data_IF_035678797708
#
_entry.id   IF_035678797708
#
_cell.length_a   1.000
_cell.length_b   1.000
_cell.length_c   1.000
_cell.angle_alpha   90.00
_cell.angle_beta   90.00
_cell.angle_gamma   90.00
#
_symmetry.space_group_name_H-M   'P 1'
#
loop_
_entity.id
_entity.type
_entity.pdbx_description
1 polymer ?
#
# COMPACT_ATOMS: atom_id res chain seq x y z
N UNK A 1 -15.99 -18.89 -6.83
CA UNK A 1 -15.39 -17.86 -7.61
C UNK A 1 -13.59 -17.76 -7.30
N UNK A 2 -13.07 -17.85 -8.11
CA UNK A 2 -11.72 -18.18 -8.26
C UNK A 2 -11.11 -16.66 -8.27
N UNK A 3 -10.65 -16.30 -7.33
CA UNK A 3 -9.73 -15.33 -6.89
C UNK A 3 -8.09 -15.88 -7.50
N UNK A 4 -8.01 -15.81 -8.42
CA UNK A 4 -6.46 -15.97 -8.93
C UNK A 4 -5.60 -14.44 -8.39
N UNK A 5 -5.83 -14.29 -7.49
CA UNK A 5 -4.60 -12.89 -6.73
C UNK A 5 -3.88 -13.36 -7.57
N UNK A 6 -3.03 -12.54 -8.14
CA UNK A 6 -1.83 -12.45 -9.26
C UNK A 6 -0.50 -12.15 -7.89
N UNK A 7 -0.43 -13.38 -7.19
CA UNK A 7 1.20 -13.28 -6.75
C UNK A 7 2.14 -12.24 -7.29
N UNK A 8 2.50 -11.56 -6.62
CA UNK A 8 3.36 -10.40 -7.05
C UNK A 8 2.75 -8.88 -8.07
N UNK A 9 1.30 -8.48 -7.92
CA UNK A 9 0.75 -7.25 -8.34
C UNK A 9 0.82 -6.43 -7.60
N UNK A 10 1.89 -5.43 -7.88
CA UNK A 10 1.80 -4.88 -6.93
C UNK A 10 0.42 -3.76 -6.06
N UNK A 11 -0.18 -3.70 -4.89
CA UNK A 11 -1.72 -3.55 -4.90
C UNK A 11 -1.63 -2.56 -4.04
N UNK A 12 -0.49 -1.35 -3.74
CA UNK A 12 -0.54 -0.61 -2.94
C UNK A 12 -1.59 0.91 -2.73
N UNK A 13 -2.21 0.65 -4.57
CA UNK A 13 -3.46 1.61 -4.54
C UNK A 13 -4.66 0.81 -4.30
N UNK A 14 -4.40 -0.27 -4.12
CA UNK A 14 -6.19 -0.97 -3.78
C UNK A 14 -6.13 -1.21 -2.56
N UNK A 15 -5.20 -0.54 -1.85
CA UNK A 15 -5.67 -0.83 -0.41
C UNK A 15 -5.54 0.38 0.46
N UNK A 16 -6.42 0.08 1.75
CA UNK A 16 -6.14 1.22 3.13
C UNK A 16 -5.63 0.52 4.41
N UNK A 17 -4.27 1.07 4.61
CA UNK A 17 -3.60 0.77 5.54
C UNK A 17 -3.62 1.43 6.79
N UNK A 18 -4.24 1.34 8.04
CA UNK A 18 -4.23 2.12 9.09
C UNK A 18 -3.04 3.23 9.27
N UNK A 19 -3.50 3.96 9.70
CA UNK A 19 -2.59 5.54 10.08
C UNK A 19 -1.51 5.15 10.95
N UNK A 20 -1.69 4.38 11.84
CA UNK A 20 0.00 3.85 13.10
C UNK A 20 0.72 3.36 11.77
N UNK A 21 0.06 2.20 10.84
CA UNK A 21 1.68 1.73 9.97
C UNK A 21 1.84 2.79 9.36
N UNK A 22 1.35 3.59 8.49
CA UNK A 22 1.91 4.57 7.53
C UNK A 22 2.86 5.37 8.27
N UNK A 23 2.19 6.17 9.78
CA UNK A 23 3.71 6.49 10.58
C UNK A 23 4.88 6.06 10.92
N UNK A 24 4.46 4.53 11.52
CA UNK A 24 5.79 4.27 11.28
C UNK A 24 7.03 3.69 10.19
N UNK A 25 5.77 3.09 9.18
CA UNK A 25 6.25 3.26 7.85
C UNK A 25 7.82 4.60 7.51
N UNK A 26 6.63 5.71 7.43
CA UNK A 26 8.02 6.94 7.42
C UNK A 26 8.78 7.27 7.92
N UNK A 27 8.37 6.89 9.14
CA UNK A 27 9.40 6.95 10.78
C UNK A 27 10.79 6.34 10.29
N UNK A 28 10.45 4.99 10.18
CA UNK A 28 11.70 4.09 9.88
C UNK A 28 12.42 4.07 8.49
N UNK A 29 11.82 4.54 7.55
CA UNK A 29 12.36 5.10 6.07
C UNK A 29 13.30 6.42 6.46
N UNK A 30 12.83 7.12 7.53
CA UNK A 30 13.91 8.35 7.83
C UNK A 30 14.50 7.73 8.76
N UNK A 31 14.43 7.22 9.57
CA UNK A 31 15.77 6.78 10.75
C UNK A 31 16.74 5.85 9.49
N UNK A 32 16.37 4.99 8.45
CA UNK A 32 17.32 3.97 7.80
C UNK A 32 18.15 5.38 6.87
N UNK A 33 16.94 6.44 6.22
CA UNK A 33 17.81 7.00 5.60
C UNK A 33 19.31 8.34 6.18
N UNK A 34 18.48 8.32 7.30
CA UNK A 34 19.59 8.94 7.92
C UNK A 34 20.93 8.03 8.33
N UNK A 35 20.52 6.74 8.89
CA UNK A 35 21.56 5.89 9.27
C UNK A 35 22.26 5.78 7.48
N UNK A 36 21.62 5.36 6.19
CA UNK A 36 22.48 5.59 5.03
C UNK A 36 23.42 6.93 4.43
N UNK A 37 22.59 7.77 4.75
CA UNK A 37 23.35 9.16 4.76
C UNK A 37 24.87 9.07 5.23
N UNK A 38 24.87 8.92 6.24
CA UNK A 38 26.18 8.89 7.40
C UNK A 38 26.93 7.23 7.19
N UNK A 39 26.82 6.74 7.02
CA UNK A 39 27.77 5.35 5.96
C UNK A 39 27.84 5.83 4.71
N UNK A 40 27.16 6.08 3.79
CA UNK A 40 27.76 6.61 2.50
C UNK A 40 28.45 7.97 2.14
N UNK A 41 28.34 8.55 3.23
CA UNK A 41 28.80 9.88 3.40
C UNK A 41 28.05 10.79 2.56
N UNK A 42 26.82 10.60 1.96
CA UNK A 42 26.15 11.19 0.88
C UNK A 42 25.08 12.36 1.39
N UNK A 43 24.85 13.26 0.84
CA UNK A 43 24.63 14.80 1.06
C UNK A 43 22.61 14.78 0.50
N UNK A 44 22.46 13.61 -0.57
CA UNK A 44 21.15 13.52 -0.30
C UNK A 44 20.93 11.82 -0.59
N UNK A 45 19.79 11.50 -0.24
CA UNK A 45 19.28 10.22 -0.12
C UNK A 45 18.26 9.70 -1.02
N UNK A 46 18.15 9.14 -1.53
CA UNK A 46 16.86 9.05 -2.87
C UNK A 46 16.19 8.07 -2.34
N UNK A 47 14.79 7.83 -2.12
CA UNK A 47 13.83 6.96 -1.80
C UNK A 47 12.87 6.90 -2.90
N UNK A 48 12.97 5.87 -2.83
CA UNK A 48 12.07 5.16 -4.60
C UNK A 48 10.45 4.68 -4.30
N UNK A 49 9.28 4.92 -5.20
CA UNK A 49 8.30 4.35 -4.80
C UNK A 49 7.76 3.46 -3.90
N UNK A 50 6.82 3.19 -3.12
CA UNK A 50 6.22 2.84 -2.07
C UNK A 50 5.60 1.76 -3.37
N UNK A 51 5.76 0.26 -2.49
CA UNK A 51 5.11 -0.88 -3.35
C UNK A 51 4.45 -1.71 -1.83
N UNK A 52 3.24 -2.53 -2.11
CA UNK A 52 2.46 -3.40 -1.24
C UNK A 52 2.51 -4.78 -2.11
N UNK A 53 2.37 -5.64 -1.45
CA UNK A 53 2.37 -7.14 -2.25
C UNK A 53 1.44 -7.94 -0.43
N UNK A 54 0.55 -8.55 -0.92
CA UNK A 54 -0.09 -9.61 0.16
C UNK A 54 0.74 -10.86 -0.14
N UNK A 55 1.13 -11.41 1.02
CA UNK A 55 1.72 -12.72 1.43
C UNK A 55 0.64 -14.02 1.46
N UNK A 56 1.10 -15.00 1.02
CA UNK A 56 0.64 -16.37 1.55
C UNK A 56 -0.14 -16.23 2.70
N UNK A 57 0.57 -15.71 3.40
CA UNK A 57 0.02 -15.92 5.14
C UNK A 57 -1.29 -14.71 5.53
N UNK A 58 -1.59 -13.97 4.71
CA UNK A 58 -2.95 -12.95 4.83
C UNK A 58 -2.00 -11.60 4.53
N UNK A 59 -0.66 -11.38 5.41
CA UNK A 59 0.00 -9.84 5.79
C UNK A 59 0.10 -8.90 4.77
N UNK A 60 0.25 -8.06 4.45
CA UNK A 60 0.55 -6.59 3.36
C UNK A 60 2.40 -6.99 3.79
N UNK A 61 3.07 -7.02 2.82
CA UNK A 61 4.50 -6.85 2.84
C UNK A 61 4.52 -5.05 2.18
N UNK A 62 4.69 -4.28 2.67
CA UNK A 62 5.32 -2.98 2.40
C UNK A 62 6.99 -3.20 1.92
N UNK A 63 7.34 -2.41 0.75
CA UNK A 63 8.73 -2.67 -0.06
C UNK A 63 8.83 -0.98 -0.46
N UNK A 64 10.31 -0.54 -0.67
CA UNK A 64 10.94 0.69 -1.09
C UNK A 64 12.47 0.04 -1.12
N UNK A 65 13.05 1.25 -1.62
CA UNK A 65 14.42 1.28 -2.05
C UNK A 65 14.84 2.19 -1.01
N UNK A 66 15.89 2.88 -0.30
CA UNK A 66 16.32 3.69 0.31
C UNK A 66 18.12 3.70 -0.24
N UNK A 67 18.97 4.99 -1.24
CA UNK A 67 19.91 4.61 -1.71
C UNK A 67 20.26 3.40 -1.80
N UNK A 68 19.56 3.05 -2.96
CA UNK A 68 19.55 1.88 -3.27
C UNK A 68 19.73 0.07 -2.63
N UNK A 69 19.19 0.18 -1.43
CA UNK A 69 19.08 -0.51 -0.70
C UNK A 69 17.51 -1.22 -0.29
N UNK A 70 17.39 -2.51 -0.06
CA UNK A 70 15.69 -2.30 -0.45
C UNK A 70 15.24 -2.74 1.00
N UNK A 71 14.16 -2.17 1.69
CA UNK A 71 13.82 -2.18 2.69
C UNK A 71 12.19 -2.52 3.06
N UNK A 72 11.85 -3.17 3.79
CA UNK A 72 10.42 -3.91 3.97
C UNK A 72 10.19 -3.96 5.03
N UNK A 73 8.56 -4.20 5.20
CA UNK A 73 7.80 -3.79 6.60
C UNK A 73 6.39 -4.83 6.41
N UNK A 74 6.37 -5.67 7.36
CA UNK A 74 5.65 -6.40 7.40
C UNK A 74 4.35 -5.71 7.63
N UNK A 75 3.48 -5.94 7.73
CA UNK A 75 1.57 -5.28 7.73
C UNK A 75 0.96 -6.79 8.64
N UNK A 76 0.36 -6.95 9.47
CA UNK A 76 -0.11 -7.87 9.80
C UNK A 76 -2.10 -7.32 9.27
N UNK A 77 -2.77 -8.60 9.27
CA UNK A 77 -3.71 -8.21 8.34
C UNK A 77 -4.89 -7.76 8.92
N UNK A 78 -4.63 -7.79 9.81
CA UNK A 78 -5.95 -6.77 10.73
C UNK A 78 -5.51 -5.39 10.86
N UNK A 79 -4.55 -5.14 10.30
CA UNK A 79 -3.36 -3.53 10.39
C UNK A 79 -3.78 -2.62 8.45
N UNK A 80 -4.79 -3.67 7.74
CA UNK A 80 -5.10 -3.14 5.98
C UNK A 80 -5.94 -3.73 5.84
N UNK A 81 -6.49 -3.34 4.91
CA UNK A 81 -7.75 -3.86 3.76
C UNK A 81 -7.50 -3.62 2.16
N UNK A 82 -8.50 -4.19 1.73
CA UNK A 82 -8.72 -3.67 -0.05
C UNK A 82 -10.09 -2.50 0.30
N UNK A 83 -9.58 -1.51 -0.39
CA UNK A 83 -10.75 -0.71 -0.61
C UNK A 83 -11.95 -0.71 -1.32
N UNK A 84 -12.78 -1.13 -0.61
CA UNK A 84 -14.31 -0.99 -1.23
C UNK A 84 -14.45 -0.18 -2.60
N UNK A 85 -14.63 -1.03 -3.60
CA UNK A 85 -14.93 -0.28 -4.77
C UNK A 85 -16.71 -0.32 -4.62
N UNK A 86 -16.93 0.41 -3.95
CA UNK A 86 -18.03 0.54 -3.97
C UNK A 86 -18.93 2.24 -4.39
N UNK A 87 -18.32 2.64 -5.13
CA UNK A 87 -18.48 3.79 -5.81
C UNK A 87 -19.53 3.58 -7.39
N UNK A 88 -19.31 2.10 -7.65
CA UNK A 88 -20.19 1.70 -8.76
C UNK A 88 -21.71 1.08 -8.76
N UNK A 89 -22.20 1.07 -7.61
CA UNK A 89 -23.02 0.96 -7.32
C UNK A 89 -24.47 1.74 -7.32
N UNK A 90 -24.04 2.90 -6.68
CA UNK A 90 -25.85 3.86 -6.29
C UNK A 90 -25.90 4.52 -7.47
N UNK A 91 -25.37 4.68 -8.67
CA UNK A 91 -25.60 5.35 -10.32
C UNK A 91 -26.78 3.92 -11.05
N UNK A 92 -27.05 3.15 -10.37
CA UNK A 92 -27.85 2.34 -10.75
C UNK A 92 -29.43 2.72 -10.24
N UNK A 93 -29.95 3.27 -9.43
CA UNK A 93 -30.75 3.00 -8.56
C UNK A 93 -31.89 4.28 -9.63
N UNK A 94 -31.17 5.55 -9.00
CA UNK A 94 -32.36 6.53 -9.63
C UNK A 94 -32.71 6.72 -10.76
N UNK A 95 -32.46 5.87 -11.89
CA UNK A 95 -32.75 5.79 -13.39
C UNK A 95 -34.29 5.36 -13.95
N UNK A 96 -34.74 4.59 -12.89
CA UNK A 96 -35.67 3.69 -12.96
C UNK A 96 -37.37 4.30 -12.68
N UNK A 97 -37.29 5.38 -12.06
CA UNK A 97 -38.35 5.53 -11.57
C UNK A 97 -39.51 6.68 -12.76
N UNK A 98 -38.47 7.34 -13.56
CA UNK A 98 -39.39 8.16 -14.59
C UNK A 98 -40.27 7.75 -15.67
N UNK A 99 -40.00 6.37 -15.85
CA UNK A 99 -41.08 5.47 -16.80
C UNK A 99 -42.02 5.46 -16.07
N UNK A 100 -42.91 6.05 -16.26
CA UNK A 100 -44.88 6.11 -15.62
C UNK A 100 -45.38 6.83 -15.28
N UNK A 101 -45.83 7.30 -16.31
CA UNK A 101 -47.03 8.74 -16.02
C UNK A 101 -47.39 8.80 -17.32
#
# INVERSE_FOLDING_TARGET
>A
MNKNIAQNSDVFQQVNIKTPVMEAWIDSLADIAVSLRLQKHSKIVDIEQDHAFVEKNGALMMATTVAGEPVHMVVPDEMWSYRDDESLSRDRQTSLSEIGA
#
